data_IF_349732054563
#
_entry.id   IF_349732054563
#
_cell.length_a   1.000
_cell.length_b   1.000
_cell.length_c   1.000
_cell.angle_alpha   90.00
_cell.angle_beta   90.00
_cell.angle_gamma   90.00
#
_symmetry.space_group_name_H-M   'P 1'
#
loop_
_entity.id
_entity.type
_entity.pdbx_description
1 polymer ?
#
# COMPACT_ATOMS: atom_id res chain seq x y z
N UNK A 1 -6.96 -4.62 -38.36
CA UNK A 1 -6.36 -5.52 -37.68
C UNK A 1 -6.42 -5.80 -35.76
N UNK A 2 -6.93 -6.58 -35.06
CA UNK A 2 -7.11 -5.80 -33.80
C UNK A 2 -5.36 -6.14 -33.28
N UNK A 3 -5.25 -5.17 -32.46
CA UNK A 3 -3.98 -5.55 -31.14
C UNK A 3 -3.66 -6.12 -30.74
N UNK A 4 -3.01 -7.48 -30.80
CA UNK A 4 -2.98 -8.60 -29.87
C UNK A 4 -2.24 -7.60 -28.57
N UNK A 5 -3.44 -7.61 -27.74
CA UNK A 5 -2.77 -7.48 -26.19
C UNK A 5 -1.56 -8.03 -25.64
N UNK A 6 -0.87 -7.67 -25.31
CA UNK A 6 0.67 -8.52 -24.89
C UNK A 6 0.02 -8.42 -23.27
N UNK A 7 -0.03 -9.70 -23.20
CA UNK A 7 0.04 -10.31 -21.80
C UNK A 7 1.07 -10.11 -21.05
N UNK A 8 0.45 -9.48 -19.95
CA UNK A 8 1.52 -9.14 -18.61
C UNK A 8 2.32 -10.39 -18.83
N UNK A 9 3.43 -10.67 -18.66
CA UNK A 9 4.38 -11.98 -18.00
C UNK A 9 3.66 -11.47 -16.42
N UNK A 10 3.09 -11.88 -15.45
CA UNK A 10 3.13 -12.03 -14.36
C UNK A 10 4.38 -12.54 -13.59
N UNK A 11 5.87 -11.14 -13.94
CA UNK A 11 6.87 -11.57 -13.05
C UNK A 11 6.75 -11.84 -11.77
N UNK A 12 6.74 -12.33 -10.97
CA UNK A 12 6.86 -12.45 -10.11
C UNK A 12 8.28 -12.55 -9.52
N UNK A 13 9.20 -11.56 -8.65
CA UNK A 13 9.95 -12.02 -8.37
C UNK A 13 10.67 -13.04 -7.28
N UNK A 14 11.48 -13.89 -7.83
CA UNK A 14 11.81 -15.19 -6.63
C UNK A 14 13.12 -14.69 -6.19
N UNK A 15 13.06 -14.83 -4.98
CA UNK A 15 14.70 -14.64 -4.02
C UNK A 15 15.69 -15.79 -4.21
N UNK A 16 16.33 -16.21 -3.27
CA UNK A 16 17.08 -16.54 -3.11
C UNK A 16 16.94 -18.00 -2.20
N UNK A 17 15.69 -17.58 -1.68
CA UNK A 17 15.64 -18.40 -0.78
C UNK A 17 14.35 -19.68 -1.29
N UNK A 18 13.85 -19.16 -2.36
CA UNK A 18 12.89 -19.79 -3.51
C UNK A 18 11.86 -19.02 -3.10
N UNK A 19 11.57 -17.92 -2.25
CA UNK A 19 10.26 -17.09 -2.40
C UNK A 19 9.96 -16.47 -3.05
N UNK A 20 8.67 -16.02 -3.38
CA UNK A 20 7.76 -15.28 -4.42
C UNK A 20 7.21 -14.18 -4.27
N UNK A 21 7.76 -13.26 -4.43
CA UNK A 21 7.48 -11.76 -4.06
C UNK A 21 6.75 -11.31 -5.60
N UNK A 22 5.73 -9.93 -5.03
CA UNK A 22 5.23 -9.57 -6.10
C UNK A 22 6.09 -8.39 -6.81
N UNK A 23 6.73 -7.51 -6.28
CA UNK A 23 8.24 -7.07 -6.93
C UNK A 23 9.70 -7.52 -5.85
N UNK A 24 10.94 -7.28 -6.57
CA UNK A 24 12.31 -6.92 -6.16
C UNK A 24 11.86 -6.02 -5.02
N UNK A 25 11.37 -4.75 -5.10
CA UNK A 25 11.18 -3.62 -3.84
C UNK A 25 10.68 -4.26 -2.72
N UNK A 26 9.69 -5.27 -2.74
CA UNK A 26 8.90 -5.29 -1.53
C UNK A 26 9.69 -6.60 -1.05
N UNK A 27 10.48 -7.31 -1.39
CA UNK A 27 11.81 -7.85 -0.79
C UNK A 27 12.74 -7.55 -0.71
N UNK A 28 13.48 -6.60 -0.99
CA UNK A 28 14.22 -5.24 -0.47
C UNK A 28 14.11 -4.61 0.96
N UNK A 29 12.76 -4.09 0.68
CA UNK A 29 11.96 -3.49 2.13
C UNK A 29 11.72 -4.63 3.19
N UNK A 30 11.38 -5.82 3.18
CA UNK A 30 11.39 -6.84 3.74
C UNK A 30 12.82 -7.04 4.58
N UNK A 31 13.39 -7.27 3.60
CA UNK A 31 14.97 -7.57 4.07
C UNK A 31 16.27 -6.19 4.86
N UNK A 32 15.77 -5.21 4.63
CA UNK A 32 16.58 -3.87 5.15
C UNK A 32 15.31 -3.75 6.20
N UNK A 33 14.06 -4.00 6.64
CA UNK A 33 13.40 -4.06 7.92
C UNK A 33 14.52 -5.50 8.88
N UNK A 34 14.16 -6.87 8.43
CA UNK A 34 14.89 -7.53 8.90
C UNK A 34 16.46 -7.18 9.91
N UNK A 35 17.15 -6.95 8.36
CA UNK A 35 18.17 -6.53 8.92
C UNK A 35 18.60 -5.37 9.75
N UNK A 36 17.86 -4.49 10.34
CA UNK A 36 17.64 -3.41 11.18
C UNK A 36 16.80 -4.02 12.59
N UNK A 37 16.73 -4.98 12.44
CA UNK A 37 15.95 -5.78 13.67
C UNK A 37 14.55 -6.09 14.15
N UNK A 38 14.17 -5.48 13.23
CA UNK A 38 12.60 -5.48 12.96
C UNK A 38 11.94 -7.15 12.87
N UNK A 39 10.97 -6.64 13.97
CA UNK A 39 10.05 -8.47 13.54
C UNK A 39 9.15 -8.20 12.84
N UNK A 40 9.34 -8.55 11.25
CA UNK A 40 8.10 -8.06 10.32
C UNK A 40 8.32 -9.69 9.30
N UNK A 41 7.04 -9.52 9.21
CA UNK A 41 6.27 -10.61 8.02
C UNK A 41 5.51 -10.36 7.35
N UNK A 42 5.60 -11.20 5.63
CA UNK A 42 4.71 -10.75 4.87
C UNK A 42 3.06 -10.74 5.27
N UNK A 43 2.77 -9.96 4.65
CA UNK A 43 0.87 -10.39 5.07
C UNK A 43 -0.12 -11.93 4.24
N UNK A 44 -0.78 -12.23 4.99
CA UNK A 44 -1.60 -13.33 4.53
C UNK A 44 -2.80 -12.90 4.37
N UNK A 45 -3.69 -13.71 3.72
CA UNK A 45 -5.54 -13.42 3.64
C UNK A 45 -6.10 -13.06 5.10
N UNK A 46 -5.07 -13.82 6.00
CA UNK A 46 -5.73 -12.91 7.39
C UNK A 46 -5.68 -11.73 7.99
N UNK A 47 -4.44 -11.21 6.91
CA UNK A 47 -4.37 -9.86 7.57
C UNK A 47 -4.86 -9.17 7.02
N UNK A 48 -6.11 -9.40 5.61
CA UNK A 48 -6.50 -8.33 5.13
C UNK A 48 -7.77 -7.46 5.51
N UNK A 49 -8.14 -6.77 5.05
CA UNK A 49 -8.75 -5.48 5.72
C UNK A 49 -9.45 -4.84 4.80
N UNK A 50 -11.12 -4.71 5.25
CA UNK A 50 -12.71 -4.58 4.64
C UNK A 50 -12.15 -2.82 4.73
N UNK A 51 -12.55 -2.58 3.70
CA UNK A 51 -13.09 -0.82 3.42
C UNK A 51 -14.17 -0.54 2.56
N UNK A 52 -14.94 0.75 2.39
CA UNK A 52 -15.51 0.74 1.80
C UNK A 52 -15.01 1.58 0.36
N UNK A 53 -15.58 1.65 -0.82
CA UNK A 53 -15.49 2.32 -2.23
C UNK A 53 -16.44 2.68 -2.85
N UNK A 54 -16.84 3.63 -3.67
CA UNK A 54 -17.95 4.26 -3.94
C UNK A 54 -17.88 3.07 -5.48
N UNK A 55 -19.09 2.67 -5.71
CA UNK A 55 -19.61 2.04 -6.78
C UNK A 55 -19.14 2.66 -8.16
N UNK A 56 -18.67 2.55 -8.89
CA UNK A 56 -18.79 3.00 -10.77
C UNK A 56 -19.86 3.23 -11.47
N UNK A 57 -20.51 4.17 -11.33
CA UNK A 57 -21.68 4.49 -12.35
C UNK A 57 -22.89 3.58 -11.32
N UNK A 58 -22.97 3.77 -10.36
CA UNK A 58 -23.98 3.32 -9.78
C UNK A 58 -24.72 4.61 -9.12
N UNK A 59 -25.62 5.24 -9.03
CA UNK A 59 -26.42 6.29 -8.52
C UNK A 59 -27.42 5.38 -7.66
N UNK A 60 -27.43 6.18 -6.52
CA UNK A 60 -28.17 5.95 -5.24
C UNK A 60 -29.78 5.50 -5.57
N UNK A 61 -30.88 4.68 -5.75
CA UNK A 61 -31.99 4.89 -6.40
C UNK A 61 -32.63 5.43 -5.34
N UNK A 62 -32.57 5.60 -3.94
CA UNK A 62 -33.35 6.22 -2.69
C UNK A 62 -33.20 7.91 -3.58
N UNK A 63 -31.91 8.55 -3.78
CA UNK A 63 -31.81 10.01 -3.83
C UNK A 63 -31.23 10.27 -5.27
N UNK A 64 -31.09 9.07 -5.85
CA UNK A 64 -30.15 9.73 -7.44
C UNK A 64 -29.03 10.31 -7.71
N UNK A 65 -28.47 10.53 -6.71
CA UNK A 65 -27.46 11.75 -6.31
C UNK A 65 -26.01 11.56 -5.21
N UNK A 66 -26.34 10.38 -4.09
CA UNK A 66 -25.10 10.24 -3.78
C UNK A 66 -24.82 8.81 -4.05
N UNK A 67 -23.28 8.61 -3.73
CA UNK A 67 -22.78 7.41 -4.05
C UNK A 67 -23.05 6.07 -3.32
N UNK A 68 -23.23 4.98 -4.08
CA UNK A 68 -23.64 3.58 -3.59
C UNK A 68 -22.60 2.98 -3.00
N UNK A 69 -22.00 2.73 -2.11
CA UNK A 69 -21.07 2.45 -1.57
C UNK A 69 -20.55 0.88 -1.60
N UNK A 70 -19.28 -0.08 -1.92
CA UNK A 70 -19.22 -1.45 -1.92
C UNK A 70 -18.31 -1.52 -0.87
N UNK A 71 -18.09 -2.51 -0.25
CA UNK A 71 -16.89 -3.54 0.21
C UNK A 71 -16.01 -4.17 -0.56
N UNK A 72 -15.03 -3.75 -0.19
CA UNK A 72 -13.42 -4.04 -0.81
C UNK A 72 -12.76 -4.81 0.21
N UNK A 73 -11.66 -5.95 -0.29
CA UNK A 73 -10.93 -6.30 0.75
C UNK A 73 -9.38 -5.79 0.11
N UNK A 74 -8.79 -5.18 1.07
CA UNK A 74 -7.04 -4.92 0.62
C UNK A 74 -6.37 -5.83 1.57
N UNK A 75 -5.08 -6.38 0.68
CA UNK A 75 -4.30 -6.66 1.64
C UNK A 75 -2.39 -6.59 1.57
N UNK A 76 -2.36 -5.84 2.72
CA UNK A 76 -1.09 -5.04 2.68
C UNK A 76 0.24 -5.95 2.74
N UNK A 77 1.51 -5.46 2.10
CA UNK A 77 2.79 -6.00 1.75
C UNK A 77 2.95 -7.09 2.83
N UNK A 78 3.46 -6.07 3.95
CA UNK A 78 4.30 -6.47 5.21
C UNK A 78 3.48 -6.24 6.44
N UNK A 79 3.11 -7.01 7.74
CA UNK A 79 3.11 -6.39 9.31
C UNK A 79 4.52 -6.53 9.95
N UNK A 80 4.46 -5.44 10.72
CA UNK A 80 5.08 -5.43 11.98
C UNK A 80 4.45 -5.54 13.29
N UNK A 81 5.14 -6.36 13.96
CA UNK A 81 5.03 -7.03 15.41
C UNK A 81 6.19 -5.76 16.27
N UNK A 82 5.58 -4.81 16.86
CA UNK A 82 6.41 -4.14 17.71
C UNK A 82 7.49 -4.65 18.76
N UNK A 83 8.67 -4.88 18.62
CA UNK A 83 9.67 -5.54 19.81
C UNK A 83 9.25 -4.69 21.48
N UNK A 84 8.72 -3.78 21.40
CA UNK A 84 9.30 -2.90 22.51
C UNK A 84 7.77 -2.64 23.02
N UNK A 85 6.71 -2.86 22.06
CA UNK A 85 5.47 -2.38 23.04
C UNK A 85 4.87 -3.67 23.91
N UNK A 86 4.59 -3.34 25.56
CA UNK A 86 4.08 -4.18 26.48
C UNK A 86 2.70 -5.06 25.73
N UNK A 87 2.13 -5.57 26.64
CA UNK A 87 1.17 -6.82 25.79
C UNK A 87 0.18 -5.95 25.54
N UNK A 88 0.14 -5.41 24.20
CA UNK A 88 -0.85 -4.93 23.69
C UNK A 88 -0.35 -3.91 22.29
N UNK A 89 0.62 -3.96 22.35
CA UNK A 89 0.88 -2.31 21.44
C UNK A 89 0.62 -3.04 20.16
N UNK A 90 -0.47 -2.30 19.34
CA UNK A 90 -0.72 -2.75 18.19
C UNK A 90 0.39 -3.15 17.19
N UNK A 91 0.46 -4.04 16.22
CA UNK A 91 1.32 -3.87 15.01
C UNK A 91 1.15 -2.80 14.24
N UNK A 92 1.69 -2.67 12.82
CA UNK A 92 1.38 -1.92 12.05
C UNK A 92 1.73 -2.41 10.42
N UNK A 93 0.84 -1.97 9.82
CA UNK A 93 1.26 -2.53 8.35
C UNK A 93 2.04 -1.59 7.15
N UNK A 94 2.67 -2.12 6.40
CA UNK A 94 4.34 -1.90 5.58
C UNK A 94 3.37 -2.11 4.44
N UNK A 95 3.05 -0.91 3.05
CA UNK A 95 2.93 -1.35 1.84
C UNK A 95 4.19 -0.67 1.32
N UNK A 96 4.69 -1.21 0.32
CA UNK A 96 6.29 -1.19 -0.49
C UNK A 96 5.93 -0.91 -2.20
N UNK A 97 5.85 0.49 -2.35
CA UNK A 97 5.81 1.01 -4.17
C UNK A 97 6.64 1.20 -4.67
N UNK A 98 6.67 0.53 -5.89
CA UNK A 98 7.92 1.00 -6.89
C UNK A 98 6.98 1.94 -7.83
N UNK A 99 5.70 1.48 -8.08
CA UNK A 99 5.17 2.72 -9.10
C UNK A 99 3.69 2.67 -8.30
N UNK A 100 3.34 3.85 -8.09
CA UNK A 100 1.85 4.39 -7.40
C UNK A 100 0.53 4.49 -8.34
N UNK A 101 0.09 3.46 -9.19
CA UNK A 101 -0.77 3.46 -9.91
C UNK A 101 -2.34 4.36 -9.43
N UNK A 102 -2.78 5.19 -10.69
CA UNK A 102 -3.87 5.65 -10.34
C UNK A 102 -5.04 5.11 -9.46
N UNK A 103 -5.48 3.23 -9.97
CA UNK A 103 -5.85 2.44 -9.23
C UNK A 103 -5.48 2.35 -7.52
N UNK A 104 -4.44 2.52 -7.30
CA UNK A 104 -4.06 2.43 -5.91
C UNK A 104 -4.10 3.56 -5.40
N UNK A 105 -4.15 4.91 -6.10
CA UNK A 105 -4.23 5.77 -5.00
C UNK A 105 -6.02 5.95 -4.66
N UNK A 106 -6.81 5.57 -5.59
CA UNK A 106 -7.71 5.88 -5.50
C UNK A 106 -8.26 4.83 -4.42
N UNK A 107 -7.86 3.86 -4.34
CA UNK A 107 -7.97 2.23 -3.30
C UNK A 107 -7.41 3.36 -1.67
N UNK A 108 -6.60 3.47 -1.81
CA UNK A 108 -5.45 4.17 -0.49
C UNK A 108 -6.54 5.37 0.15
N UNK A 109 -7.17 6.11 -0.72
CA UNK A 109 -8.18 7.19 -0.09
C UNK A 109 -8.92 6.95 0.63
N UNK A 110 -9.39 5.74 -0.08
CA UNK A 110 -10.97 5.04 0.00
C UNK A 110 -10.54 4.28 1.48
N UNK A 111 -8.99 3.35 1.66
CA UNK A 111 -8.88 2.77 2.87
C UNK A 111 -8.93 3.42 3.69
N UNK A 112 -8.15 4.61 3.45
CA UNK A 112 -8.31 5.99 4.64
C UNK A 112 -9.47 6.68 5.40
N UNK A 113 -10.12 7.21 4.32
CA UNK A 113 -11.49 7.60 4.43
C UNK A 113 -12.09 6.57 4.92
N UNK A 114 -12.49 4.87 5.24
CA UNK A 114 -13.59 4.15 5.70
C UNK A 114 -12.62 3.51 7.03
N UNK A 115 -10.88 3.47 6.91
CA UNK A 115 -10.52 2.24 7.86
C UNK A 115 -9.34 3.80 8.26
N UNK A 116 -9.60 4.81 9.22
CA UNK A 116 -8.39 5.89 9.65
C UNK A 116 -7.87 4.66 11.07
N UNK A 117 -8.80 4.27 11.50
CA UNK A 117 -8.02 3.22 12.72
C UNK A 117 -6.75 2.08 12.45
N UNK A 118 -6.52 2.06 10.99
CA UNK A 118 -4.99 1.43 10.69
C UNK A 118 -4.21 2.07 10.58
N UNK A 119 -2.68 1.76 11.34
CA UNK A 119 -1.62 2.22 11.12
C UNK A 119 -0.76 1.56 10.01
N UNK A 120 -0.95 1.98 8.51
CA UNK A 120 -0.67 2.26 6.88
C UNK A 120 0.32 2.82 6.76
N UNK A 121 2.19 2.02 6.91
CA UNK A 121 2.84 2.98 6.10
C UNK A 121 3.36 3.03 4.86
N UNK A 122 3.44 3.37 4.26
CA UNK A 122 4.49 3.51 2.77
C UNK A 122 5.75 3.78 2.37
N UNK A 123 6.22 2.54 1.98
CA UNK A 123 7.85 2.88 1.20
C UNK A 123 7.69 3.29 0.02
N UNK A 124 8.09 4.32 -0.46
CA UNK A 124 7.94 4.46 -2.36
C UNK A 124 9.75 4.21 -2.69
N UNK A 125 9.79 3.33 -3.44
CA UNK A 125 11.26 2.93 -4.26
C UNK A 125 11.30 4.46 -4.92
N UNK A 126 10.96 5.09 -5.39
CA UNK A 126 11.49 6.69 -5.73
C UNK A 126 9.90 7.78 -5.65
N UNK A 127 10.25 8.85 -5.82
CA UNK A 127 9.24 10.17 -6.22
C UNK A 127 8.61 10.26 -7.40
N UNK A 128 8.62 9.30 -7.96
CA UNK A 128 7.69 9.72 -9.24
C UNK A 128 7.25 10.52 -9.68
N UNK A 129 6.49 11.03 -10.60
CA UNK A 129 5.56 12.09 -10.88
C UNK A 129 4.14 11.05 -11.14
N UNK A 130 3.39 11.59 -10.46
CA UNK A 130 1.88 11.24 -10.41
C UNK A 130 1.04 11.78 -11.84
N UNK A 131 1.80 13.35 -12.13
CA UNK A 131 0.96 13.98 -13.37
C UNK A 131 2.44 14.77 -14.19
N UNK A 132 2.89 14.03 -14.85
CA UNK A 132 4.34 14.42 -15.67
C UNK A 132 4.38 16.40 -14.93
N UNK A 133 5.25 16.38 -15.23
CA UNK A 133 6.06 17.79 -15.05
C UNK A 133 4.69 18.47 -13.60
N UNK A 134 3.81 17.94 -12.88
CA UNK A 134 3.24 18.70 -12.23
C UNK A 134 2.72 18.32 -10.42
N UNK A 135 2.91 17.03 -10.30
CA UNK A 135 2.68 16.57 -8.85
C UNK A 135 3.77 15.20 -8.70
N UNK A 136 4.38 15.39 -7.97
CA UNK A 136 5.74 14.50 -7.24
C UNK A 136 4.40 13.68 -6.42
N UNK A 137 4.62 11.89 -6.42
CA UNK A 137 4.01 11.37 -5.56
C UNK A 137 4.20 11.74 -3.97
N UNK A 138 5.42 12.56 -3.28
CA UNK A 138 5.36 12.98 -1.99
C UNK A 138 4.33 14.60 -1.98
N UNK A 139 3.93 14.63 -2.82
CA UNK A 139 2.68 16.06 -3.15
C UNK A 139 1.68 15.29 -2.53
N UNK A 140 1.53 14.13 -3.46
CA UNK A 140 0.02 13.43 -3.58
C UNK A 140 -0.32 13.04 -2.45
N UNK A 141 0.73 12.77 -1.24
CA UNK A 141 0.76 12.20 -0.18
C UNK A 141 -0.01 13.16 1.19
N UNK A 142 0.90 14.27 0.97
CA UNK A 142 0.66 15.78 1.55
C UNK A 142 -0.24 16.66 1.50
N UNK A 143 -0.57 16.19 0.16
CA UNK A 143 -2.10 16.59 0.01
C UNK A 143 -3.64 15.63 0.07
N UNK A 144 -3.22 14.57 -0.28
CA UNK A 144 -4.46 13.41 -0.52
C UNK A 144 -4.50 12.55 0.32
N UNK A 145 -3.22 12.58 1.08
CA UNK A 145 -3.09 11.05 1.63
C UNK A 145 -2.48 12.04 3.47
N UNK A 146 -2.63 12.56 4.04
CA UNK A 146 -1.79 13.53 4.94
C UNK A 146 -2.00 12.70 6.29
N UNK A 147 -2.68 11.57 6.45
CA UNK A 147 -2.47 10.66 7.64
C UNK A 147 -1.90 9.54 7.64
N UNK A 148 -1.30 9.34 6.11
CA UNK A 148 -0.42 7.84 5.93
C UNK A 148 0.87 8.07 6.15
N UNK A 149 1.78 7.90 7.07
CA UNK A 149 2.86 8.28 7.10
C UNK A 149 3.57 7.20 5.94
N UNK A 150 4.39 8.19 5.13
CA UNK A 150 5.47 7.34 4.18
C UNK A 150 7.01 7.90 3.97
N UNK A 151 7.60 7.13 3.71
CA UNK A 151 8.88 7.82 3.02
C UNK A 151 9.14 7.17 1.98
N UNK A 152 10.50 7.88 0.79
CA UNK A 152 10.98 7.87 0.00
C UNK A 152 12.59 6.89 -0.51
N UNK A 153 12.23 5.61 -0.62
CA UNK A 153 13.94 4.88 -0.48
C UNK A 153 13.56 4.32 0.86
N UNK A 154 14.94 3.22 0.48
CA UNK A 154 15.23 2.48 1.91
C UNK A 154 15.73 2.82 2.75
N UNK A 155 16.81 4.00 2.64
CA UNK A 155 17.59 4.83 3.20
C UNK A 155 16.83 5.70 4.48
N UNK A 156 15.37 5.99 3.75
CA UNK A 156 14.95 7.17 4.23
C UNK A 156 13.70 6.44 5.37
N UNK A 157 13.77 5.27 5.44
CA UNK A 157 12.64 4.63 6.75
C UNK A 157 12.82 5.20 7.57
N UNK A 158 12.15 5.94 8.76
CA UNK A 158 12.05 6.57 9.76
C UNK A 158 12.62 5.59 11.19
N UNK A 159 13.33 5.79 11.94
CA UNK A 159 14.16 5.35 13.15
C UNK A 159 13.29 4.45 13.75
N UNK A 160 11.65 5.48 14.19
CA UNK A 160 10.58 4.99 14.76
C UNK A 160 10.22 3.94 14.08
N UNK A 161 10.23 3.50 13.05
CA UNK A 161 9.59 2.40 12.13
C UNK A 161 10.58 0.83 12.14
N UNK A 162 11.86 1.57 12.64
CA UNK A 162 12.71 0.66 13.19
C UNK A 162 13.08 -0.42 14.29
#
# INVERSE_FOLDING_TARGET
>A
MPRVGRKRSDRRWKAEDGKVWASKFEHDVYEYLRASGVNVRPCTASDSVTYSEPRPNVKCMACGSCECMQERIYTPDLFVIPDRGGAGSPGYYIEAKGYFRPEKRKLFRCLRNSRPDIDLRVVLEADHWVTRGKTRLSDYFERYLKTTPYCVGLNDIPEEWL
#
